data_IF_382643258513
#
_entry.id   IF_382643258513
#
_cell.length_a   1.000
_cell.length_b   1.000
_cell.length_c   1.000
_cell.angle_alpha   90.00
_cell.angle_beta   90.00
_cell.angle_gamma   90.00
#
_symmetry.space_group_name_H-M   'P 1'
#
loop_
_entity.id
_entity.type
_entity.pdbx_description
1 polymer ?
#
# COMPACT_ATOMS: atom_id res chain seq x y z
N UNK A 1 7.76 6.82 13.16
CA UNK A 1 9.13 7.45 12.74
C UNK A 1 8.90 9.08 11.87
N UNK A 2 9.29 9.96 12.02
CA UNK A 2 9.51 10.95 11.24
C UNK A 2 10.69 11.13 10.67
N UNK A 3 10.52 11.82 9.45
CA UNK A 3 11.77 12.37 8.69
C UNK A 3 11.79 13.45 7.45
N UNK A 4 12.37 14.16 7.37
CA UNK A 4 12.61 15.19 6.15
C UNK A 4 13.51 15.41 5.69
N UNK A 5 14.14 15.65 4.52
CA UNK A 5 15.26 16.44 3.71
C UNK A 5 15.49 17.98 4.03
N UNK A 6 15.79 18.82 4.51
CA UNK A 6 15.78 20.04 4.29
C UNK A 6 16.88 20.87 3.12
N UNK A 7 17.80 19.79 2.55
CA UNK A 7 18.58 20.28 1.32
C UNK A 7 19.75 19.03 0.98
N UNK A 8 19.46 19.51 -0.61
CA UNK A 8 20.58 18.17 -1.14
C UNK A 8 21.64 19.25 -2.47
N UNK A 9 22.94 19.10 -1.93
CA UNK A 9 23.52 20.25 -2.92
C UNK A 9 24.20 19.35 -3.66
N UNK A 10 24.69 18.14 -3.83
CA UNK A 10 24.70 17.44 -4.50
C UNK A 10 25.94 16.35 -3.74
N UNK A 11 27.22 17.50 -3.44
CA UNK A 11 28.24 17.15 -2.19
C UNK A 11 28.04 16.81 -1.28
N UNK A 12 26.79 17.58 -0.54
CA UNK A 12 26.31 17.42 1.38
C UNK A 12 24.99 17.52 1.22
N UNK A 13 24.37 16.63 1.95
CA UNK A 13 22.91 16.39 2.47
C UNK A 13 22.65 16.49 3.62
N UNK A 14 21.71 17.24 3.58
CA UNK A 14 21.26 18.04 5.17
C UNK A 14 19.61 17.49 5.34
N UNK A 15 19.49 16.70 6.55
CA UNK A 15 18.11 15.94 7.04
C UNK A 15 18.24 16.08 8.42
N UNK A 16 17.06 15.04 8.90
CA UNK A 16 16.63 15.10 10.20
C UNK A 16 15.74 13.57 9.78
N UNK A 17 15.82 12.72 10.85
CA UNK A 17 15.20 11.55 10.96
C UNK A 17 14.95 11.33 12.60
N UNK A 18 13.70 11.24 13.26
CA UNK A 18 13.46 10.87 14.52
C UNK A 18 12.63 9.25 14.71
N UNK A 19 13.37 8.37 15.20
CA UNK A 19 13.02 7.24 15.74
C UNK A 19 11.42 6.94 16.21
N UNK A 20 11.12 5.79 16.34
CA UNK A 20 10.17 5.93 17.41
C UNK A 20 10.29 5.79 18.64
N UNK A 21 11.36 5.00 18.65
CA UNK A 21 12.11 5.66 20.15
C UNK A 21 12.76 7.08 20.90
N UNK A 22 11.71 7.74 21.15
CA UNK A 22 12.41 9.53 20.96
C UNK A 22 13.80 9.38 22.17
N UNK A 23 14.22 8.59 22.61
CA UNK A 23 15.44 8.58 23.94
C UNK A 23 16.77 7.84 22.42
N UNK A 24 16.45 7.22 21.45
CA UNK A 24 17.31 6.76 20.62
C UNK A 24 17.98 8.06 20.27
N UNK A 25 19.64 7.57 19.77
CA UNK A 25 20.08 8.78 18.69
C UNK A 25 19.69 8.31 17.33
N UNK A 26 19.43 8.79 16.80
CA UNK A 26 18.86 8.25 15.35
C UNK A 26 20.34 7.50 14.20
N UNK A 27 20.27 6.10 13.53
CA UNK A 27 21.45 6.61 12.40
C UNK A 27 20.88 5.69 11.00
N UNK A 28 21.33 6.57 10.33
CA UNK A 28 21.46 6.76 8.93
C UNK A 28 22.03 5.82 8.10
N UNK A 29 21.59 4.98 7.21
CA UNK A 29 22.31 4.22 6.12
C UNK A 29 22.24 4.52 5.03
N UNK A 30 23.52 5.35 4.28
CA UNK A 30 24.06 6.07 3.02
C UNK A 30 24.42 5.01 2.07
N UNK A 31 23.71 4.72 1.24
CA UNK A 31 24.07 3.44 -0.10
C UNK A 31 24.35 4.63 -1.28
N UNK A 32 25.73 4.36 -1.34
CA UNK A 32 26.01 4.69 -2.67
C UNK A 32 26.30 3.98 -3.47
N UNK A 33 26.37 2.35 -3.70
CA UNK A 33 25.95 1.44 -4.88
C UNK A 33 25.55 0.53 -4.06
N UNK A 34 25.23 -0.90 -4.37
CA UNK A 34 24.97 -2.11 -3.92
C UNK A 34 25.96 -2.89 -3.26
N UNK A 35 27.08 -1.97 -3.01
CA UNK A 35 27.90 -3.22 -2.44
C UNK A 35 28.76 -2.09 -1.08
N UNK A 36 28.54 -0.86 -1.19
CA UNK A 36 29.00 0.70 -0.35
C UNK A 36 28.15 0.62 0.13
N UNK A 37 27.73 0.61 1.29
CA UNK A 37 27.28 1.73 2.23
C UNK A 37 27.96 2.35 3.77
N UNK A 38 27.34 3.50 4.27
CA UNK A 38 28.07 4.26 4.73
C UNK A 38 26.78 4.50 6.05
N UNK A 39 27.27 4.00 7.33
CA UNK A 39 26.18 3.93 8.71
C UNK A 39 26.69 5.73 9.27
N UNK A 40 25.89 6.70 9.41
CA UNK A 40 26.12 8.19 9.98
C UNK A 40 24.97 7.94 11.23
N UNK A 41 25.39 8.39 12.38
CA UNK A 41 24.64 8.44 13.59
C UNK A 41 24.50 10.10 13.57
N UNK A 42 22.88 10.39 14.05
CA UNK A 42 22.82 11.82 13.70
C UNK A 42 23.14 12.60 15.03
N UNK A 43 24.19 13.58 14.70
CA UNK A 43 24.50 14.91 15.14
C UNK A 43 24.25 15.66 15.86
N UNK A 44 23.65 16.33 14.69
CA UNK A 44 23.18 17.76 14.35
C UNK A 44 21.82 17.92 15.38
N UNK A 45 21.64 18.89 16.41
CA UNK A 45 20.64 19.41 17.13
C UNK A 45 19.52 20.20 16.68
N UNK A 46 18.30 19.81 17.02
CA UNK A 46 17.24 20.35 16.33
C UNK A 46 16.38 20.61 17.20
N UNK A 47 16.16 22.07 17.68
CA UNK A 47 15.44 22.57 19.02
C UNK A 47 14.58 22.81 18.82
N UNK A 48 13.73 22.36 17.97
CA UNK A 48 12.13 22.51 18.11
C UNK A 48 11.30 21.34 17.79
N UNK A 49 12.03 19.98 17.76
CA UNK A 49 11.86 18.53 17.83
C UNK A 49 12.11 18.05 19.25
N UNK A 50 12.90 19.04 20.30
CA UNK A 50 13.09 18.98 21.66
C UNK A 50 11.67 19.71 22.21
N UNK A 51 11.87 20.47 21.78
CA UNK A 51 10.74 21.78 22.64
C UNK A 51 9.40 21.88 22.22
N UNK A 52 9.16 20.78 20.94
CA UNK A 52 7.83 20.14 20.97
C UNK A 52 7.28 18.84 21.64
N UNK A 53 9.09 18.15 22.50
CA UNK A 53 8.37 16.99 23.07
C UNK A 53 8.17 15.88 22.47
N UNK A 54 8.87 16.21 20.94
CA UNK A 54 8.83 14.96 20.05
C UNK A 54 9.96 14.19 20.28
N UNK A 55 11.38 14.57 20.77
CA UNK A 55 12.57 14.03 20.82
C UNK A 55 13.64 14.40 22.37
N UNK A 56 13.52 14.05 22.72
CA UNK A 56 14.64 13.80 23.92
C UNK A 56 15.51 14.47 24.14
N UNK A 57 16.68 14.53 23.31
CA UNK A 57 17.81 15.38 23.40
C UNK A 57 17.96 16.15 22.47
N UNK A 58 16.86 16.57 21.02
CA UNK A 58 17.00 17.24 19.82
C UNK A 58 17.91 16.66 19.07
N UNK A 59 18.91 15.61 19.51
CA UNK A 59 19.66 15.31 18.54
C UNK A 59 19.38 14.07 17.41
N UNK A 60 18.63 14.77 16.53
CA UNK A 60 18.64 13.82 15.33
C UNK A 60 18.01 14.20 13.89
N UNK A 61 19.20 15.20 13.93
CA UNK A 61 19.49 15.99 12.38
C UNK A 61 20.59 15.17 11.97
N UNK A 62 21.34 14.83 10.38
CA UNK A 62 22.38 14.52 10.02
C UNK A 62 22.65 15.63 8.92
N UNK A 63 24.29 15.81 8.70
CA UNK A 63 24.41 15.93 7.27
C UNK A 63 25.47 14.96 6.78
N UNK A 64 25.36 14.52 5.53
CA UNK A 64 25.95 13.84 4.63
C UNK A 64 26.74 14.14 4.06
N UNK A 65 28.13 13.99 4.13
CA UNK A 65 29.35 15.00 2.96
C UNK A 65 30.07 14.51 2.70
N UNK A 66 31.53 14.56 1.87
CA UNK A 66 32.83 14.20 1.47
C UNK A 66 33.64 13.78 2.56
N UNK A 67 33.40 14.01 3.96
CA UNK A 67 34.19 13.66 5.42
C UNK A 67 33.61 12.70 5.99
N UNK A 68 32.44 12.53 5.66
CA UNK A 68 31.94 11.24 6.43
C UNK A 68 31.36 10.56 5.42
N UNK A 69 31.15 10.71 4.54
CA UNK A 69 30.20 9.63 3.32
C UNK A 69 31.53 10.51 2.30
N UNK A 70 32.49 9.11 1.58
CA UNK A 70 33.05 9.52 0.24
C UNK A 70 32.75 9.48 -0.81
N UNK A 71 32.14 9.71 -1.39
CA UNK A 71 31.58 9.33 -2.62
C UNK A 71 30.80 9.94 -2.79
N UNK A 72 29.39 10.54 -1.94
CA UNK A 72 28.39 10.81 -1.99
C UNK A 72 28.05 11.76 -3.29
N UNK A 73 28.87 12.91 -3.41
CA UNK A 73 29.14 13.49 -5.08
C UNK A 73 28.68 12.76 -6.26
N UNK A 74 29.23 11.73 -6.33
CA UNK A 74 29.53 10.56 -7.42
C UNK A 74 28.52 9.68 -7.44
N UNK A 75 28.21 9.38 -6.44
CA UNK A 75 27.20 8.08 -6.25
C UNK A 75 25.82 8.24 -7.48
N UNK A 76 26.24 7.18 -8.56
CA UNK A 76 24.91 7.28 -9.18
C UNK A 76 23.79 6.53 -8.90
N UNK A 77 23.78 6.12 -7.82
CA UNK A 77 22.59 5.51 -6.94
C UNK A 77 22.48 5.95 -5.22
N UNK A 78 22.32 7.06 -4.91
CA UNK A 78 22.55 7.39 -3.11
C UNK A 78 21.07 7.20 -3.14
N UNK A 79 20.86 6.56 -1.75
CA UNK A 79 19.69 6.34 -0.79
C UNK A 79 20.24 6.68 0.79
N UNK A 80 19.15 6.95 1.16
CA UNK A 80 19.36 7.46 2.29
C UNK A 80 18.15 6.54 2.97
N UNK A 81 18.34 5.95 4.36
CA UNK A 81 17.64 4.82 4.97
C UNK A 81 17.43 5.06 6.44
N UNK A 82 16.81 5.05 6.95
CA UNK A 82 16.58 4.60 8.67
C UNK A 82 17.31 3.38 8.83
N UNK A 83 18.24 3.41 9.54
CA UNK A 83 19.28 2.21 10.04
C UNK A 83 18.74 1.47 11.45
N UNK A 84 17.23 1.41 11.66
CA UNK A 84 16.70 0.64 12.04
C UNK A 84 15.52 -0.39 11.99
N UNK A 85 14.85 0.72 10.68
CA UNK A 85 13.56 -0.24 10.52
C UNK A 85 14.03 0.08 8.76
N UNK A 86 14.99 0.35 7.95
CA UNK A 86 15.15 0.27 6.53
C UNK A 86 14.38 0.92 5.72
N UNK A 87 13.46 2.02 6.08
CA UNK A 87 12.60 3.07 5.32
C UNK A 87 13.13 4.08 4.90
N UNK A 88 13.17 4.44 3.44
CA UNK A 88 13.60 5.07 2.61
C UNK A 88 12.92 6.50 2.98
N UNK A 89 14.27 7.46 3.39
CA UNK A 89 13.91 8.88 3.99
C UNK A 89 14.35 9.46 2.47
N UNK A 90 15.37 9.52 1.50
CA UNK A 90 16.03 9.54 0.47
C UNK A 90 16.40 9.02 -0.58
N UNK A 91 16.25 9.42 -1.87
CA UNK A 91 16.99 9.11 -3.03
C UNK A 91 17.30 9.69 -3.35
N UNK A 92 18.50 9.83 -4.56
CA UNK A 92 18.48 10.90 -5.60
C UNK A 92 18.52 10.20 -6.67
N UNK A 93 17.85 10.58 -7.56
CA UNK A 93 17.62 10.02 -9.12
C UNK A 93 17.91 10.73 -9.97
N UNK A 94 19.18 9.70 -10.80
CA UNK A 94 19.76 10.45 -11.75
C UNK A 94 19.06 11.03 -12.91
N UNK A 95 17.62 10.24 -13.12
CA UNK A 95 17.24 9.92 -14.42
C UNK A 95 16.49 11.15 -15.05
N UNK A 96 16.39 11.28 -16.28
CA UNK A 96 15.25 12.49 -16.96
C UNK A 96 13.92 11.83 -17.40
N UNK A 97 14.07 10.22 -17.05
CA UNK A 97 12.45 9.45 -16.88
C UNK A 97 11.92 9.98 -15.61
N UNK A 98 12.20 10.64 -14.90
CA UNK A 98 11.15 10.60 -13.52
C UNK A 98 9.88 11.28 -14.09
N UNK A 99 8.94 10.59 -13.36
CA UNK A 99 7.86 11.39 -13.05
C UNK A 99 7.47 12.13 -12.16
N UNK A 100 7.32 13.57 -12.25
CA UNK A 100 7.32 14.58 -11.09
C UNK A 100 5.94 14.84 -11.26
N UNK A 101 5.28 13.47 -10.53
CA UNK A 101 3.89 13.18 -9.70
C UNK A 101 3.57 12.62 -8.59
N UNK A 102 3.27 13.07 -7.46
CA UNK A 102 2.25 11.74 -6.35
C UNK A 102 1.58 11.12 -6.87
N UNK A 103 1.61 9.92 -6.65
CA UNK A 103 0.74 8.70 -6.71
C UNK A 103 0.61 7.56 -5.99
N UNK A 104 -0.98 7.53 -5.46
CA UNK A 104 -1.20 6.14 -4.32
C UNK A 104 -1.87 5.11 -5.35
N UNK A 105 -1.20 3.87 -5.26
CA UNK A 105 -1.78 3.09 -5.79
C UNK A 105 -2.97 2.28 -4.53
N UNK A 106 -3.76 2.46 -4.25
CA UNK A 106 -4.74 1.79 -3.30
C UNK A 106 -5.12 0.23 -3.52
N UNK A 107 -4.18 -0.25 -2.65
CA UNK A 107 -4.13 -2.02 -2.72
C UNK A 107 -5.61 -2.36 -2.15
N UNK A 108 -6.23 -3.48 -2.59
CA UNK A 108 -7.25 -3.71 -1.96
C UNK A 108 -7.04 -5.06 -1.79
N UNK A 109 -6.15 -5.96 -2.32
CA UNK A 109 -5.89 -7.67 -2.53
C UNK A 109 -4.84 -7.38 -0.32
N UNK A 110 -5.21 -8.70 -0.40
CA UNK A 110 -4.45 -9.26 0.75
C UNK A 110 -3.13 -9.01 0.69
N UNK A 111 -2.70 -9.75 -0.15
CA UNK A 111 -1.51 -10.42 -0.84
C UNK A 111 -1.65 -9.47 -1.83
N UNK A 112 -0.63 -8.58 -1.87
CA UNK A 112 -0.17 -7.55 -3.18
C UNK A 112 0.01 -8.20 -4.69
N UNK A 113 -0.23 -7.56 -5.97
CA UNK A 113 0.49 -7.63 -7.07
C UNK A 113 1.34 -6.99 -7.79
N UNK A 114 2.99 -7.46 -7.19
CA UNK A 114 3.85 -7.10 -6.99
C UNK A 114 3.97 -6.27 -8.68
N UNK A 115 3.56 -6.49 -9.82
CA UNK A 115 4.25 -6.41 -11.30
C UNK A 115 3.27 -5.16 -11.26
N UNK A 116 2.68 -4.72 -10.83
CA UNK A 116 2.20 -3.43 -10.93
C UNK A 116 3.02 -2.24 -10.52
N UNK A 117 3.39 -2.54 -9.60
CA UNK A 117 4.32 -1.87 -8.65
C UNK A 117 5.97 -1.84 -9.65
N UNK A 118 6.21 -2.64 -9.53
CA UNK A 118 7.52 -2.60 -10.59
C UNK A 118 7.48 -1.73 -11.57
N UNK A 119 6.53 -1.82 -12.25
CA UNK A 119 6.58 -0.84 -13.18
C UNK A 119 6.56 0.24 -13.28
N UNK A 120 6.24 1.23 -11.99
CA UNK A 120 6.31 2.43 -11.45
C UNK A 120 7.36 2.52 -10.85
N UNK A 121 7.99 1.89 -9.82
CA UNK A 121 8.80 2.46 -8.69
C UNK A 121 9.72 2.64 -9.57
N UNK A 122 10.79 2.32 -10.38
CA UNK A 122 11.54 2.94 -11.16
C UNK A 122 11.92 3.84 -11.17
N UNK A 123 10.23 4.93 -11.61
CA UNK A 123 9.79 5.81 -12.13
C UNK A 123 9.94 6.95 -11.36
N UNK A 124 9.70 6.84 -10.23
CA UNK A 124 9.92 7.80 -9.41
C UNK A 124 11.06 8.13 -8.14
N UNK A 125 11.17 9.40 -7.77
CA UNK A 125 12.08 9.20 -6.90
C UNK A 125 12.33 9.06 -5.45
N UNK A 126 10.96 9.26 -4.47
CA UNK A 126 10.42 7.97 -3.36
C UNK A 126 9.35 7.24 -3.37
N UNK A 127 9.89 5.92 -3.48
CA UNK A 127 9.10 4.73 -3.98
C UNK A 127 8.73 4.12 -2.45
N UNK A 128 7.31 3.99 -1.99
CA UNK A 128 7.19 3.26 -1.10
C UNK A 128 6.15 2.23 -1.27
N UNK A 129 6.03 0.91 -0.92
CA UNK A 129 5.34 -0.20 -1.09
C UNK A 129 4.83 -0.59 0.45
N UNK A 130 3.43 -1.14 0.53
CA UNK A 130 3.48 -1.87 1.96
C UNK A 130 2.95 -0.91 2.87
N UNK A 131 2.32 0.24 2.31
CA UNK A 131 1.99 0.79 3.58
C UNK A 131 1.18 0.40 4.86
N UNK A 132 0.51 -0.55 4.61
CA UNK A 132 0.22 -1.52 5.53
C UNK A 132 0.87 -2.26 6.83
N UNK A 133 2.16 -2.27 6.31
CA UNK A 133 2.86 -2.24 7.67
C UNK A 133 3.92 -1.69 7.95
N UNK A 134 3.54 0.10 7.59
CA UNK A 134 4.55 1.00 8.27
C UNK A 134 3.20 1.66 9.37
N UNK A 135 4.06 1.71 10.50
CA UNK A 135 3.19 2.44 11.54
C UNK A 135 2.52 3.97 10.84
N UNK A 136 1.49 3.97 11.82
CA UNK A 136 0.88 5.35 10.85
C UNK A 136 1.75 6.70 11.10
N UNK A 137 2.11 7.03 11.79
CA UNK A 137 3.05 8.09 11.54
C UNK A 137 4.34 8.19 10.27
N UNK A 138 4.92 7.01 10.51
CA UNK A 138 5.77 6.85 9.25
C UNK A 138 4.98 6.93 7.95
N UNK A 139 3.96 6.59 7.70
CA UNK A 139 2.95 6.73 6.54
C UNK A 139 2.55 8.38 6.26
N UNK A 140 2.34 9.00 7.53
CA UNK A 140 1.77 10.23 7.26
C UNK A 140 2.75 11.22 6.79
N UNK A 141 4.14 10.74 7.91
CA UNK A 141 5.82 11.75 6.49
C UNK A 141 5.92 11.15 5.72
N UNK A 142 5.34 9.88 5.06
CA UNK A 142 5.64 10.10 3.40
C UNK A 142 4.77 10.63 2.83
N UNK A 143 3.76 10.52 3.04
CA UNK A 143 2.39 11.31 2.51
C UNK A 143 2.88 12.72 2.44
N UNK A 144 3.58 13.50 3.50
CA UNK A 144 3.89 14.77 4.39
C UNK A 144 5.06 15.68 3.07
N UNK A 145 6.29 13.77 2.74
CA UNK A 145 7.19 14.47 2.13
C UNK A 145 7.32 16.17 1.31
N UNK A 146 7.76 17.22 1.93
CA UNK A 146 7.54 18.61 1.04
C UNK A 146 8.99 18.98 -0.07
N UNK A 147 9.58 17.89 0.28
CA UNK A 147 11.33 17.88 -0.92
C UNK A 147 11.55 17.29 -1.92
N UNK A 148 9.82 16.54 -2.42
CA UNK A 148 9.92 15.69 -3.55
C UNK A 148 8.37 15.83 -3.79
N UNK A 149 7.81 16.08 -5.20
CA UNK A 149 6.97 15.58 -5.93
C UNK A 149 6.49 14.28 -6.86
N UNK A 150 7.84 13.87 -6.45
CA UNK A 150 7.81 12.47 -7.45
C UNK A 150 8.10 11.32 -6.07
N UNK A 151 6.53 10.87 -5.48
CA UNK A 151 6.54 9.94 -4.88
C UNK A 151 5.32 8.95 -5.14
N UNK A 152 5.94 7.72 -5.57
CA UNK A 152 5.12 6.13 -5.33
C UNK A 152 5.28 5.56 -4.27
N UNK A 153 3.54 5.65 -4.23
CA UNK A 153 2.93 4.74 -2.80
C UNK A 153 1.75 3.92 -3.67
N UNK A 154 2.06 2.27 -2.75
CA UNK A 154 1.01 1.45 -2.59
C UNK A 154 1.14 0.71 -1.37
N UNK A 155 -0.49 0.37 -1.14
CA UNK A 155 -0.53 -0.20 0.22
C UNK A 155 -2.14 -0.04 0.60
N UNK A 156 -2.60 -1.17 1.58
CA UNK A 156 -4.11 -1.32 2.06
C UNK A 156 -4.17 -0.25 3.23
N UNK A 157 -4.45 0.80 2.79
CA UNK A 157 -5.32 1.50 4.20
C UNK A 157 -6.27 2.17 3.87
N UNK A 158 -7.05 2.78 4.72
CA UNK A 158 -8.50 3.12 4.84
C UNK A 158 -8.77 4.75 4.26
N UNK A 159 -9.39 4.60 3.32
CA UNK A 159 -9.31 6.18 2.17
C UNK A 159 -10.11 7.06 3.02
N UNK A 160 -10.90 7.20 3.67
CA UNK A 160 -11.41 8.53 4.68
C UNK A 160 -10.63 8.80 5.40
N UNK A 161 -9.75 7.41 6.07
CA UNK A 161 -8.69 8.13 7.06
C UNK A 161 -7.37 9.15 6.49
N UNK A 162 -7.15 8.62 5.25
CA UNK A 162 -6.02 9.33 4.70
C UNK A 162 -6.20 10.15 3.59
N UNK A 163 -7.65 10.52 3.01
CA UNK A 163 -8.07 11.14 1.69
C UNK A 163 -7.75 12.68 2.29
N UNK A 164 -7.96 13.72 3.27
CA UNK A 164 -7.78 15.06 3.31
C UNK A 164 -6.38 14.78 3.56
N UNK A 165 -5.26 14.50 3.63
CA UNK A 165 -4.21 14.63 3.75
C UNK A 165 -3.47 14.09 1.97
N UNK A 166 -3.93 13.40 1.53
CA UNK A 166 -3.41 12.93 -0.06
C UNK A 166 -4.23 13.97 -1.08
N UNK A 167 -5.58 14.75 -0.93
CA UNK A 167 -6.05 15.95 -1.37
C UNK A 167 -5.02 16.91 -1.62
N UNK A 168 -4.35 17.31 -0.38
CA UNK A 168 -3.73 18.42 0.22
C UNK A 168 -2.42 18.86 -0.33
N UNK A 169 -2.16 17.59 -0.49
CA UNK A 169 -0.58 17.03 -0.77
C UNK A 169 -0.30 16.91 -2.48
N UNK A 170 -1.50 17.09 -3.29
CA UNK A 170 -1.82 16.47 -4.25
C UNK A 170 -1.55 15.59 -5.28
N UNK A 171 -1.86 14.25 -4.16
CA UNK A 171 -1.42 12.74 -4.67
C UNK A 171 -2.93 12.37 -5.70
N UNK A 172 -2.21 11.97 -7.00
CA UNK A 172 -2.67 11.18 -7.60
C UNK A 172 -3.82 9.84 -7.06
N UNK A 173 -4.87 9.59 -7.15
CA UNK A 173 -4.71 8.03 -6.44
C UNK A 173 -5.56 6.71 -7.85
N UNK A 174 -4.96 5.80 -7.71
CA UNK A 174 -5.87 4.71 -8.99
C UNK A 174 -6.21 3.49 -7.66
N UNK A 175 -6.87 2.73 -8.22
CA UNK A 175 -7.54 1.71 -7.76
C UNK A 175 -7.97 0.34 -8.83
N UNK A 176 -7.54 -0.82 -8.90
CA UNK A 176 -7.76 -1.52 -9.34
C UNK A 176 -8.80 -2.48 -8.30
N UNK A 177 -10.00 -2.93 -8.86
CA UNK A 177 -11.14 -3.41 -8.61
C UNK A 177 -10.47 -4.68 -8.73
N UNK A 178 -11.40 -6.13 -7.83
CA UNK A 178 -11.57 -7.11 -8.18
C UNK A 178 -12.49 -7.57 -7.95
N UNK A 179 -13.11 -8.95 -8.76
CA UNK A 179 -14.41 -9.56 -8.45
C UNK A 179 -14.61 -10.20 -7.01
N UNK A 180 -15.62 -9.82 -5.67
CA UNK A 180 -15.23 -10.03 -4.44
C UNK A 180 -15.45 -11.10 -4.26
N UNK A 181 -15.85 -12.35 -4.97
CA UNK A 181 -15.97 -13.88 -4.61
C UNK A 181 -14.33 -14.29 -5.01
N UNK A 182 -13.62 -13.75 -6.06
CA UNK A 182 -12.37 -13.91 -6.16
C UNK A 182 -11.39 -13.32 -4.82
N UNK A 183 -12.13 -12.15 -4.73
CA UNK A 183 -11.25 -11.66 -3.15
C UNK A 183 -11.43 -12.37 -1.82
N UNK A 184 -12.48 -13.03 -1.84
CA UNK A 184 -12.55 -13.95 -0.54
C UNK A 184 -12.61 -15.30 -0.94
N UNK A 185 -12.08 -15.63 -1.57
CA UNK A 185 -11.56 -16.81 -2.60
C UNK A 185 -10.48 -16.77 -2.22
N UNK A 186 -9.37 -15.89 -2.20
CA UNK A 186 -8.09 -15.46 -2.46
C UNK A 186 -7.70 -15.61 -0.38
N UNK A 187 -8.56 -14.59 0.11
CA UNK A 187 -8.17 -14.79 1.69
C UNK A 187 -8.74 -16.19 2.00
N UNK A 188 -9.37 -16.68 1.96
CA UNK A 188 -9.85 -18.05 2.37
C UNK A 188 -8.55 -18.66 2.40
N UNK A 189 -7.84 -18.92 1.10
CA UNK A 189 -6.87 -19.92 0.50
C UNK A 189 -5.55 -19.45 1.08
N UNK A 190 -5.38 -18.13 1.13
CA UNK A 190 -4.35 -17.51 2.26
C UNK A 190 -4.24 -18.04 3.61
N UNK A 191 -5.76 -17.61 3.86
CA UNK A 191 -5.61 -18.30 5.85
C UNK A 191 -5.42 -19.88 6.04
N UNK A 192 -5.73 -20.20 4.97
CA UNK A 192 -5.30 -21.75 4.59
C UNK A 192 -3.76 -22.21 4.91
N UNK A 193 -2.69 -21.00 4.21
CA UNK A 193 -1.75 -21.74 3.50
C UNK A 193 -1.28 -20.84 4.57
N UNK A 194 -1.46 -20.03 5.45
CA UNK A 194 -1.15 -19.74 7.03
C UNK A 194 -1.24 -20.42 8.22
N UNK A 195 -2.09 -21.04 8.05
CA UNK A 195 -2.63 -21.97 8.89
C UNK A 195 -1.36 -23.42 9.15
N UNK A 196 -0.74 -23.72 8.41
CA UNK A 196 0.56 -24.68 7.83
C UNK A 196 1.98 -24.27 8.70
N UNK A 197 2.12 -24.84 9.68
CA UNK A 197 2.83 -24.81 10.52
C UNK A 197 4.46 -24.06 9.94
N UNK A 198 4.57 -24.42 8.38
CA UNK A 198 6.02 -23.97 7.79
C UNK A 198 6.06 -22.75 7.52
N UNK A 199 4.62 -22.28 7.42
CA UNK A 199 4.34 -20.66 6.48
C UNK A 199 3.60 -19.85 7.72
N UNK A 200 3.68 -20.07 9.20
CA UNK A 200 3.45 -19.77 10.18
C UNK A 200 3.68 -18.17 10.63
N UNK A 201 5.58 -18.34 10.27
CA UNK A 201 6.64 -17.47 10.86
C UNK A 201 6.49 -16.52 9.76
N UNK A 202 6.36 -16.52 8.54
CA UNK A 202 6.08 -15.99 7.05
C UNK A 202 4.88 -14.70 7.17
N UNK A 203 3.40 -15.25 7.55
CA UNK A 203 2.30 -15.05 7.41
C UNK A 203 2.41 -13.84 8.81
N UNK A 204 2.89 -14.29 10.17
CA UNK A 204 3.16 -13.49 11.24
C UNK A 204 3.75 -11.94 10.48
N UNK A 205 4.73 -12.18 9.91
CA UNK A 205 5.90 -10.91 9.80
C UNK A 205 5.15 -10.50 8.55
N UNK A 206 4.33 -10.84 8.12
CA UNK A 206 3.17 -9.80 6.74
C UNK A 206 1.99 -9.48 7.34
N UNK A 207 1.33 -10.11 8.19
CA UNK A 207 0.01 -9.67 9.08
C UNK A 207 -0.32 -10.64 10.45
N UNK A 208 -0.09 -9.92 11.24
CA UNK A 208 -0.24 -10.62 12.66
C UNK A 208 -1.62 -11.09 12.98
N UNK A 209 -2.29 -10.37 12.66
CA UNK A 209 -4.33 -10.40 12.62
C UNK A 209 -4.11 -11.99 11.60
N UNK A 210 -3.57 -12.09 10.54
CA UNK A 210 -3.58 -13.36 9.89
C UNK A 210 -2.84 -14.89 10.92
N UNK A 211 -2.44 -14.62 12.30
CA UNK A 211 -2.01 -16.08 12.60
C UNK A 211 -3.85 -16.46 13.30
N UNK A 212 -4.00 -15.39 13.79
CA UNK A 212 -5.85 -15.58 15.09
C UNK A 212 -6.59 -16.00 13.90
N UNK A 213 -6.66 -15.68 12.87
CA UNK A 213 -7.54 -15.98 11.89
C UNK A 213 -7.76 -17.55 10.94
N UNK A 214 -6.20 -17.52 10.97
CA UNK A 214 -5.38 -18.79 10.65
C UNK A 214 -5.49 -20.21 11.19
N UNK A 215 -5.60 -19.90 12.45
CA UNK A 215 -6.70 -21.01 13.87
C UNK A 215 -7.60 -21.63 13.72
N UNK A 216 -8.55 -20.90 13.12
CA UNK A 216 -10.01 -20.69 12.80
C UNK A 216 -10.23 -21.73 11.59
N UNK A 217 -9.72 -21.65 10.75
CA UNK A 217 -9.56 -22.46 9.56
C UNK A 217 -8.79 -23.58 9.61
N UNK A 218 -7.87 -23.83 10.07
CA UNK A 218 -6.68 -24.78 10.41
C UNK A 218 -6.90 -26.84 9.69
N UNK A 219 -8.33 -26.61 10.81
CA UNK A 219 -8.69 -28.05 10.43
C UNK A 219 -9.75 -28.14 9.20
N UNK A 220 -10.44 -26.79 8.89
CA UNK A 220 -11.33 -27.14 7.53
C UNK A 220 -10.66 -27.22 6.42
N UNK A 221 -11.52 -28.56 5.68
CA UNK A 221 -11.30 -29.11 4.63
C UNK A 221 -12.05 -27.50 3.97
N UNK A 222 -10.94 -27.15 2.99
CA UNK A 222 -11.63 -26.38 1.93
C UNK A 222 -12.55 -26.47 0.66
N UNK A 223 -12.27 -27.89 0.71
CA UNK A 223 -12.60 -28.61 -0.53
C UNK A 223 -14.17 -29.50 -0.30
N UNK A 224 -14.72 -29.68 1.20
CA UNK A 224 -15.93 -30.10 1.71
C UNK A 224 -16.93 -28.68 1.68
N UNK A 225 -17.58 -28.93 0.49
CA UNK A 225 -18.53 -27.73 0.45
C UNK A 225 -19.54 -27.50 2.25
N UNK A 226 -19.67 -28.18 2.89
CA UNK A 226 -20.74 -28.41 3.74
C UNK A 226 -19.85 -27.80 4.87
N UNK A 227 -18.64 -28.38 4.88
CA UNK A 227 -17.55 -27.73 6.44
C UNK A 227 -17.48 -26.48 5.87
N UNK A 228 -17.47 -25.71 4.38
CA UNK A 228 -17.17 -24.44 4.54
C UNK A 228 -18.02 -23.83 4.51
N UNK A 229 -19.75 -24.01 4.00
CA UNK A 229 -20.70 -23.21 4.75
C UNK A 229 -20.68 -23.14 5.76
N UNK A 230 -20.54 -24.38 6.40
CA UNK A 230 -20.42 -24.08 8.24
C UNK A 230 -19.86 -22.83 9.04
N UNK A 231 -18.54 -23.17 8.21
CA UNK A 231 -17.59 -22.21 8.58
C UNK A 231 -18.03 -20.88 8.46
N UNK A 232 -18.49 -20.01 7.21
CA UNK A 232 -18.63 -19.16 6.94
C UNK A 232 -20.16 -18.69 7.43
N UNK A 233 -21.29 -19.70 7.86
CA UNK A 233 -22.18 -19.23 8.80
C UNK A 233 -21.70 -18.95 10.13
N UNK A 234 -20.95 -18.99 10.66
CA UNK A 234 -20.53 -19.06 11.96
C UNK A 234 -18.81 -18.49 12.14
N UNK A 235 -18.94 -18.25 11.27
CA UNK A 235 -17.50 -17.08 11.09
C UNK A 235 -17.05 -16.40 12.19
N UNK A 236 -16.22 -16.84 13.37
CA UNK A 236 -15.59 -15.71 14.53
C UNK A 236 -15.42 -14.15 14.53
N UNK A 237 -15.39 -13.46 15.11
CA UNK A 237 -15.39 -11.76 14.97
C UNK A 237 -14.55 -11.85 14.18
N UNK A 238 -13.44 -12.86 14.46
CA UNK A 238 -11.89 -12.17 13.50
C UNK A 238 -12.30 -12.15 12.05
N UNK A 239 -12.65 -13.63 12.34
CA UNK A 239 -12.39 -13.99 10.56
C UNK A 239 -13.49 -13.48 9.74
N UNK A 240 -14.79 -12.55 10.49
CA UNK A 240 -16.16 -11.50 9.83
C UNK A 240 -15.37 -10.44 9.74
N UNK A 241 -14.49 -10.10 10.53
CA UNK A 241 -13.27 -8.40 10.31
C UNK A 241 -12.85 -8.66 8.90
N UNK A 242 -12.40 -9.66 8.76
CA UNK A 242 -11.10 -10.16 7.34
C UNK A 242 -12.07 -10.48 6.26
N UNK A 243 -13.31 -10.65 6.50
CA UNK A 243 -14.64 -11.32 5.10
C UNK A 243 -14.98 -10.30 5.11
N UNK A 244 -15.72 -9.54 6.17
CA UNK A 244 -16.99 -8.97 5.41
C UNK A 244 -16.76 -7.19 5.26
N UNK A 245 -16.95 -7.22 3.93
CA UNK A 245 -17.53 -6.29 2.76
C UNK A 245 -16.03 -5.50 2.77
N UNK A 246 -14.90 -6.40 2.30
CA UNK A 246 -13.21 -5.53 2.45
C UNK A 246 -13.32 -4.09 1.88
N UNK A 247 -14.13 -4.22 0.32
CA UNK A 247 -13.69 -3.32 -0.16
C UNK A 247 -14.68 -2.19 0.37
N UNK A 248 -15.85 -1.86 0.56
CA UNK A 248 -16.63 -1.32 1.11
C UNK A 248 -16.35 -0.55 2.57
N UNK A 249 -15.51 -1.54 3.28
CA UNK A 249 -14.91 -1.02 4.69
C UNK A 249 -13.82 0.15 4.22
N UNK A 250 -12.73 -0.72 3.02
CA UNK A 250 -11.69 0.16 2.69
C UNK A 250 -11.94 1.55 1.92
N UNK A 251 -12.96 1.97 1.85
CA UNK A 251 -13.35 3.01 1.14
C UNK A 251 -14.31 3.89 1.58
N UNK A 252 -15.11 3.37 2.76
CA UNK A 252 -15.77 4.55 3.40
C UNK A 252 -16.10 4.07 4.79
N UNK A 253 -15.47 3.07 5.27
CA UNK A 253 -14.90 3.55 6.86
C UNK A 253 -14.30 4.52 7.35
N UNK A 254 -14.91 5.16 8.82
CA UNK A 254 -14.08 6.48 8.58
C UNK A 254 -12.68 6.37 9.69
N UNK A 255 -12.65 5.13 10.24
CA UNK A 255 -11.41 4.07 11.04
C UNK A 255 -11.45 2.84 10.36
N UNK A 256 -10.24 2.22 11.65
CA UNK A 256 -10.49 0.78 11.65
C UNK A 256 -11.41 0.39 12.30
N UNK A 257 -12.18 1.05 12.93
CA UNK A 257 -12.66 0.40 14.27
C UNK A 257 -14.31 0.98 14.33
N UNK A 258 -14.64 1.98 13.31
CA UNK A 258 -15.81 2.42 13.38
C UNK A 258 -16.46 1.48 11.75
N UNK A 259 -17.66 1.08 12.02
CA UNK A 259 -18.15 0.64 10.50
C UNK A 259 -18.66 2.05 9.20
N UNK A 260 -18.25 1.68 7.97
CA UNK A 260 -19.02 2.71 7.48
C UNK A 260 -20.66 3.00 7.69
N UNK A 261 -20.19 4.85 7.02
CA UNK A 261 -21.88 5.21 7.20
C UNK A 261 -23.07 4.26 5.97
N UNK A 262 -24.18 4.62 6.61
CA UNK A 262 -25.51 4.67 6.13
C UNK A 262 -26.08 5.37 5.18
N UNK A 263 -26.06 5.29 4.04
CA UNK A 263 -25.74 3.51 3.01
C UNK A 263 -24.27 3.29 2.37
N UNK A 264 -23.64 2.19 3.09
CA UNK A 264 -22.35 1.98 3.02
C UNK A 264 -22.09 1.63 1.42
N UNK A 265 -23.38 1.36 0.44
CA UNK A 265 -22.54 1.00 -0.89
C UNK A 265 -22.37 2.46 -1.42
N UNK A 266 -23.29 3.05 -1.24
CA UNK A 266 -23.12 4.89 -2.44
C UNK A 266 -22.11 5.49 -1.07
N UNK A 267 -21.45 5.40 0.17
CA UNK A 267 -20.49 6.49 0.39
C UNK A 267 -19.08 5.43 -0.28
N UNK A 268 -19.11 4.07 -0.42
CA UNK A 268 -17.84 3.51 -1.44
C UNK A 268 -17.71 4.05 -2.96
N UNK A 269 -19.06 4.32 -3.31
CA UNK A 269 -18.89 4.39 -4.51
C UNK A 269 -18.83 5.98 -4.86
N UNK A 270 -19.20 6.80 -3.98
CA UNK A 270 -18.70 8.15 -3.57
C UNK A 270 -17.05 8.09 -3.79
N UNK A 271 -16.81 7.45 -2.53
CA UNK A 271 -15.05 7.57 -2.56
C UNK A 271 -14.28 6.75 -3.75
N UNK A 272 -15.30 6.03 -4.45
CA UNK A 272 -14.46 5.64 -6.27
C UNK A 272 -14.77 6.43 -6.95
N UNK A 273 -15.52 7.81 -7.28
CA UNK A 273 -16.33 8.66 -8.33
C UNK A 273 -14.92 9.90 -7.84
N UNK A 274 -14.90 10.09 -6.65
CA UNK A 274 -13.40 10.64 -6.01
C UNK A 274 -11.86 10.23 -6.73
N UNK A 275 -11.69 9.34 -7.24
CA UNK A 275 -9.92 8.88 -7.34
C UNK A 275 -10.17 8.94 -8.62
N UNK A 276 -8.50 9.59 -9.41
CA UNK A 276 -8.28 9.69 -10.24
C UNK A 276 -8.13 8.35 -11.34
N UNK A 277 -7.79 7.16 -11.04
CA UNK A 277 -8.35 5.82 -12.05
C UNK A 277 -8.72 5.01 -10.99
N UNK A 278 -10.17 4.45 -11.87
CA UNK A 278 -10.60 3.26 -11.00
C UNK A 278 -10.23 2.08 -12.40
N UNK A 279 -10.14 1.12 -12.02
CA UNK A 279 -10.25 -0.19 -13.14
C UNK A 279 -10.80 -1.07 -12.52
N UNK A 280 -10.88 -2.04 -14.00
CA UNK A 280 -11.43 -3.26 -12.90
C UNK A 280 -10.34 -4.45 -13.36
N UNK A 281 -9.89 -5.38 -12.60
CA UNK A 281 -8.69 -6.42 -12.86
C UNK A 281 -8.50 -7.31 -14.02
N UNK A 282 -10.48 -7.45 -14.54
CA UNK A 282 -10.53 -8.03 -15.69
C UNK A 282 -10.18 -7.16 -17.01
N UNK A 283 -9.90 -6.37 -16.92
CA UNK A 283 -9.18 -5.04 -17.78
C UNK A 283 -8.28 -4.21 -17.19
N UNK A 284 -7.27 -4.80 -17.22
CA UNK A 284 -6.08 -3.65 -16.80
C UNK A 284 -5.64 -3.21 -17.38
N UNK A 285 -5.45 -3.58 -18.83
CA UNK A 285 -5.14 -2.30 -20.10
C UNK A 285 -5.69 -1.10 -19.81
N UNK A 286 -6.84 -0.88 -19.96
CA UNK A 286 -7.69 0.12 -19.79
C UNK A 286 -7.29 0.78 -18.42
N UNK A 287 -7.23 0.25 -17.54
CA UNK A 287 -6.69 0.95 -16.42
C UNK A 287 -5.41 1.41 -15.83
N UNK A 288 -4.19 1.09 -17.06
CA UNK A 288 -3.16 1.39 -17.16
C UNK A 288 -3.09 2.32 -17.94
N UNK A 289 -4.00 2.67 -18.80
CA UNK A 289 -3.98 3.72 -19.69
C UNK A 289 -4.93 5.14 -18.97
N UNK A 290 -5.60 4.46 -18.38
CA UNK A 290 -5.88 5.90 -17.27
C UNK A 290 -4.58 6.16 -16.33
N UNK A 291 -4.42 5.61 -15.90
CA UNK A 291 -2.83 5.74 -15.05
C UNK A 291 -2.20 6.44 -15.69
N UNK A 292 -1.36 6.18 -17.16
CA UNK A 292 -0.83 6.65 -18.11
C UNK A 292 -1.38 8.14 -18.52
N UNK A 293 -2.15 8.39 -18.27
CA UNK A 293 -3.01 9.40 -19.11
C UNK A 293 -2.83 10.56 -17.52
N UNK A 294 -3.77 10.09 -16.40
CA UNK A 294 -3.29 10.43 -14.87
C UNK A 294 -2.00 11.22 -13.83
N UNK A 295 -0.97 10.30 -15.16
CA UNK A 295 0.50 10.78 -14.80
C UNK A 295 1.16 11.29 -15.81
N UNK A 296 0.71 11.86 -17.20
CA UNK A 296 0.95 11.94 -17.93
C UNK A 296 2.19 11.99 -19.26
N UNK A 297 1.86 10.38 -18.74
CA UNK A 297 3.06 9.30 -19.53
C UNK A 297 3.14 9.63 -21.09
N UNK A 298 4.19 10.05 -21.91
CA UNK A 298 4.47 10.14 -22.90
C UNK A 298 3.99 8.72 -23.70
N UNK A 299 4.50 7.41 -23.18
CA UNK A 299 4.06 6.49 -23.66
C UNK A 299 3.44 5.76 -22.84
N UNK A 300 2.67 4.37 -23.34
CA UNK A 300 1.77 3.99 -22.84
C UNK A 300 2.69 2.77 -21.41
N UNK A 301 1.61 2.53 -20.98
CA UNK A 301 2.32 1.99 -19.69
C UNK A 301 2.20 -0.07 -20.27
N UNK A 302 3.25 -0.59 -19.94
CA UNK A 302 3.45 -2.35 -20.67
C UNK A 302 2.08 -2.70 -20.30
N UNK A 303 1.57 -3.59 -21.23
CA UNK A 303 0.36 -4.62 -20.34
C UNK A 303 1.15 -5.43 -19.83
N UNK A 304 0.54 -6.09 -18.68
CA UNK A 304 0.59 -6.84 -17.26
C UNK A 304 -0.28 -7.77 -17.14
N UNK A 305 -0.32 -9.47 -17.22
CA UNK A 305 -0.80 -10.30 -16.92
C UNK A 305 -0.95 -9.85 -15.55
N UNK A 306 -2.13 -9.82 -14.89
CA UNK A 306 -2.68 -10.16 -13.42
C UNK A 306 -3.93 -10.92 -13.08
N UNK A 307 -3.97 -11.88 -14.25
CA UNK A 307 -5.23 -12.85 -14.12
C UNK A 307 -4.94 -13.40 -12.74
N UNK A 308 -6.60 -13.90 -12.19
CA UNK A 308 -6.77 -14.79 -11.07
C UNK A 308 -5.83 -16.06 -11.37
N UNK A 309 -5.25 -17.00 -10.27
CA UNK A 309 -4.77 -18.25 -10.35
C UNK A 309 -6.50 -19.23 -10.34
N UNK A 310 -6.00 -20.33 -11.62
CA UNK A 310 -7.42 -21.20 -11.76
C UNK A 310 -8.12 -21.93 -10.42
N UNK A 311 -6.90 -21.96 -9.71
CA UNK A 311 -7.37 -22.22 -8.07
C UNK A 311 -8.33 -20.85 -7.42
N UNK A 312 -8.32 -19.83 -7.23
CA UNK A 312 -8.62 -18.59 -7.03
C UNK A 312 -9.85 -18.57 -7.68
N UNK A 313 -10.38 -18.88 -8.96
CA UNK A 313 -11.58 -18.62 -9.97
C UNK A 313 -12.28 -20.01 -9.57
N UNK A 314 -11.38 -21.25 -9.56
CA UNK A 314 -12.15 -22.20 -9.73
C UNK A 314 -13.07 -22.52 -8.39
N UNK A 315 -12.34 -21.81 -6.72
CA UNK A 315 -12.76 -21.91 -5.37
C UNK A 315 -14.03 -20.55 -5.14
N UNK A 316 -13.68 -19.49 -6.01
CA UNK A 316 -14.87 -18.06 -6.48
C UNK A 316 -16.36 -18.91 -6.84
N UNK A 317 -15.89 -19.70 -8.15
CA UNK A 317 -17.23 -20.56 -8.75
C UNK A 317 -18.03 -21.23 -7.14
N UNK A 318 -17.40 -21.91 -6.22
CA UNK A 318 -18.03 -22.92 -5.50
C UNK A 318 -18.23 -21.67 -4.31
N UNK A 319 -17.93 -20.61 -3.78
CA UNK A 319 -18.36 -19.48 -3.27
C UNK A 319 -19.35 -19.20 -3.78
N UNK A 320 -19.46 -18.70 -5.27
CA UNK A 320 -20.64 -18.00 -5.05
C UNK A 320 -22.17 -18.50 -5.55
N UNK A 321 -21.95 -20.29 -5.50
CA UNK A 321 -23.09 -21.00 -5.06
C UNK A 321 -23.63 -20.67 -3.76
N UNK A 322 -22.95 -20.47 -2.51
CA UNK A 322 -22.80 -20.29 -1.45
C UNK A 322 -23.50 -19.28 -0.49
N UNK A 323 -24.87 -19.15 -0.25
CA UNK A 323 -25.81 -18.08 0.65
C UNK A 323 -24.77 -17.20 1.44
N UNK A 324 -24.03 -18.15 2.06
CA UNK A 324 -22.94 -17.52 3.43
C UNK A 324 -22.31 -16.55 2.92
N UNK A 325 -21.29 -17.36 2.08
CA UNK A 325 -20.43 -16.35 1.08
C UNK A 325 -21.09 -15.07 0.82
N UNK A 326 -22.17 -14.99 -0.57
CA UNK A 326 -22.91 -14.02 -0.57
C UNK A 326 -23.14 -13.21 0.42
N UNK A 327 -23.62 -13.52 1.45
CA UNK A 327 -24.22 -12.43 2.62
C UNK A 327 -22.87 -11.97 3.74
N UNK A 328 -21.72 -12.44 3.32
CA UNK A 328 -20.69 -11.66 4.09
C UNK A 328 -20.21 -10.47 3.17
N UNK A 329 -20.22 -10.98 1.74
CA UNK A 329 -19.56 -9.67 0.67
C UNK A 329 -20.94 -8.88 -0.18
N UNK A 330 -22.21 -9.54 0.47
CA UNK A 330 -22.99 -8.62 -0.05
C UNK A 330 -23.32 -7.05 -0.60
N UNK A 331 -22.65 -6.38 -0.13
CA UNK A 331 -21.63 -4.71 0.12
C UNK A 331 -21.19 -4.24 -1.26
N UNK A 332 -20.31 -5.31 -1.20
CA UNK A 332 -18.62 -5.44 -2.12
C UNK A 332 -19.29 -5.86 -3.24
N UNK A 333 -19.77 -6.32 -3.06
CA UNK A 333 -21.23 -7.10 -4.61
C UNK A 333 -21.97 -5.87 -5.47
N UNK A 334 -22.65 -5.50 -4.54
CA UNK A 334 -23.29 -3.84 -5.01
C UNK A 334 -22.45 -2.97 -5.48
N UNK A 335 -21.42 -2.39 -4.88
CA UNK A 335 -20.28 -1.35 -5.26
C UNK A 335 -19.76 -1.78 -6.72
N UNK A 336 -19.14 -3.42 -6.60
CA UNK A 336 -18.40 -4.00 -8.09
C UNK A 336 -19.19 -3.85 -9.20
N UNK A 337 -20.74 -4.49 -8.76
CA UNK A 337 -21.60 -5.07 -10.26
C UNK A 337 -21.60 -3.05 -10.77
N UNK A 338 -21.66 -1.94 -9.71
CA UNK A 338 -22.11 -0.82 -10.62
C UNK A 338 -20.91 -0.31 -10.85
N UNK A 339 -19.72 -0.40 -10.24
CA UNK A 339 -18.43 0.29 -10.98
C UNK A 339 -18.09 -0.70 -12.52
N UNK A 340 -18.19 -1.62 -12.82
CA UNK A 340 -18.45 -2.78 -13.65
C UNK A 340 -19.60 -2.09 -14.44
N UNK A 341 -20.36 -1.63 -14.52
CA UNK A 341 -22.14 -1.44 -15.16
C UNK A 341 -21.26 0.48 -15.93
N UNK A 342 -20.20 1.26 -15.00
CA UNK A 342 -19.81 2.37 -15.43
C UNK A 342 -18.54 2.08 -16.37
N UNK A 343 -17.74 1.12 -15.73
CA UNK A 343 -16.29 1.14 -16.70
C UNK A 343 -16.50 0.30 -17.96
N UNK A 344 -17.59 -0.35 -17.80
CA UNK A 344 -17.84 -1.31 -19.07
C UNK A 344 -17.53 -0.69 -20.66
N UNK A 345 -17.09 -1.26 -21.39
CA UNK A 345 -17.16 -0.46 -22.79
C UNK A 345 -18.41 0.01 -23.19
N UNK A 346 -18.75 0.92 -23.89
CA UNK A 346 -20.21 1.55 -24.32
C UNK A 346 -19.81 0.14 -25.30
N UNK A 347 -21.36 -0.22 -25.65
CA UNK A 347 -21.40 -0.98 -26.49
C UNK A 347 -21.24 -0.46 -28.12
N UNK A 348 -20.38 -1.32 -29.15
CA UNK A 348 -20.12 -0.35 -30.57
C UNK A 348 -21.28 -0.01 -30.73
N UNK A 349 -21.57 1.59 -31.04
CA UNK A 349 -22.83 1.78 -31.94
C UNK A 349 -22.50 0.68 -33.31
N UNK A 350 -23.74 0.27 -33.54
CA UNK A 350 -24.24 -0.54 -34.66
C UNK A 350 -24.18 0.64 -35.96
N UNK A 351 -23.08 0.77 -36.99
CA UNK A 351 -22.93 1.91 -37.82
C UNK A 351 -23.85 0.88 -38.50
#
# INVERSE_FOLDING_TARGET
MLFSIDDDMGERIIGWLMPDNPAATPRIIVHLDPEHHIAIDAFVYRPLLKEQGLHNSGVCGFVADESNCPGIAAAAHLEIRDGENNVLIYRRHPDDNRIDSKFLRLETQLFRSSNLDEMLIGRFQMPYRSLELLPEETTRSIFAIPFSNSIFASGRIFWRVWEPLLRDRGFKVGVLLRDPFEEMSERLLILKWASLPEAAANANALMPALQTCAGHIRHVDLSDSAALEGLLLRASDELRTLLYNPLVYQLAAPNAFDPPPNPAPAAALDSLAELDAVGLRDDVDSFLDLVGAVLDLPEPLPSVALGPSKTVTGFADILREMSAARALIEQDLDVYAEARRVLAPAPAASA
#
